data_IF_844279963206
#
_entry.id   IF_844279963206
#
_cell.length_a   1.000
_cell.length_b   1.000
_cell.length_c   1.000
_cell.angle_alpha   90.00
_cell.angle_beta   90.00
_cell.angle_gamma   90.00
#
_symmetry.space_group_name_H-M   'P 1'
#
loop_
_entity.id
_entity.type
_entity.pdbx_description
1 polymer ?
#
# COMPACT_ATOMS: atom_id res chain seq x y z
N UNK A 1 -11.49 2.72 -13.12
CA UNK A 1 -11.28 1.75 -13.58
C UNK A 1 -11.08 0.38 -12.60
N UNK A 2 -9.97 0.41 -11.96
CA UNK A 2 -9.27 -0.82 -10.93
C UNK A 2 -10.00 -0.03 -9.90
N UNK A 3 -10.51 0.85 -9.21
CA UNK A 3 -11.10 1.27 -8.44
C UNK A 3 -12.26 0.96 -8.47
N UNK A 4 -12.92 0.04 -9.39
CA UNK A 4 -14.68 -0.70 -8.99
C UNK A 4 -14.02 -2.25 -8.87
N UNK A 5 -13.11 -2.42 -9.36
CA UNK A 5 -12.76 -3.84 -9.16
C UNK A 5 -12.50 -4.16 -7.46
N UNK A 6 -11.51 -3.14 -6.87
CA UNK A 6 -10.91 -3.17 -5.68
C UNK A 6 -11.55 -2.33 -4.70
N UNK A 7 -12.80 -1.80 -5.15
CA UNK A 7 -13.55 -1.29 -4.23
C UNK A 7 -12.90 0.18 -3.55
N UNK A 8 -11.80 0.53 -3.60
CA UNK A 8 -11.51 1.76 -2.76
C UNK A 8 -10.32 2.23 -3.55
N UNK A 9 -10.40 3.72 -3.72
CA UNK A 9 -9.24 4.54 -4.57
C UNK A 9 -8.28 4.18 -3.71
N UNK A 10 -7.90 4.57 -2.48
CA UNK A 10 -7.13 4.00 -1.82
C UNK A 10 -6.10 2.58 -2.34
N UNK A 11 -7.05 1.50 -2.36
CA UNK A 11 -6.67 0.45 -2.75
C UNK A 11 -5.50 0.32 -4.12
N UNK A 12 -6.48 1.28 -4.72
CA UNK A 12 -5.61 1.25 -6.39
C UNK A 12 -4.38 1.93 -6.39
N UNK A 13 -4.60 2.82 -5.39
CA UNK A 13 -3.53 4.14 -5.03
C UNK A 13 -2.37 2.89 -4.75
N UNK A 14 -2.38 2.41 -3.64
CA UNK A 14 -0.87 1.49 -2.89
C UNK A 14 -0.57 0.42 -4.10
N UNK A 15 -1.49 -0.41 -4.63
CA UNK A 15 -1.07 -1.12 -6.18
C UNK A 15 -0.32 -0.70 -6.74
N UNK A 16 -0.84 0.58 -7.82
CA UNK A 16 -0.07 1.30 -8.50
C UNK A 16 1.41 2.11 -7.97
N UNK A 17 1.33 2.41 -6.62
CA UNK A 17 2.36 3.00 -5.94
C UNK A 17 3.61 1.44 -6.07
N UNK A 18 3.56 0.64 -5.74
CA UNK A 18 4.03 -1.06 -5.72
C UNK A 18 4.64 -1.42 -6.61
N UNK A 19 3.51 -0.83 -8.43
CA UNK A 19 3.75 -1.65 -9.18
C UNK A 19 5.30 -0.36 -10.28
N UNK A 20 4.94 0.94 -9.74
CA UNK A 20 5.82 1.23 -10.06
C UNK A 20 7.27 1.52 -9.55
N UNK A 21 7.42 1.87 -7.82
CA UNK A 21 8.49 1.26 -7.39
C UNK A 21 8.88 0.39 -6.95
N UNK A 22 8.31 -0.79 -7.31
CA UNK A 22 8.44 -2.10 -6.55
C UNK A 22 8.53 -2.64 -4.87
N UNK A 23 8.41 -1.64 -4.43
CA UNK A 23 8.68 -1.58 -3.00
C UNK A 23 8.52 -0.05 -2.24
N UNK A 24 7.51 -0.27 -1.09
CA UNK A 24 7.66 1.16 -0.44
C UNK A 24 7.20 1.09 1.16
N UNK A 25 7.42 1.72 1.72
CA UNK A 25 6.56 2.54 3.18
C UNK A 25 5.03 2.86 2.73
N UNK A 26 4.45 2.75 4.02
CA UNK A 26 3.00 3.00 4.50
C UNK A 26 3.39 4.92 4.09
N UNK A 27 4.21 5.54 4.65
CA UNK A 27 4.90 6.73 5.07
C UNK A 27 4.87 7.44 3.84
N UNK A 28 5.53 6.76 2.67
CA UNK A 28 6.03 6.99 1.44
C UNK A 28 4.65 7.65 0.72
N UNK A 29 4.05 6.41 0.46
CA UNK A 29 2.53 6.16 0.32
C UNK A 29 1.67 7.61 0.33
N UNK A 30 1.64 7.71 1.78
CA UNK A 30 0.93 9.38 2.29
C UNK A 30 1.40 10.36 1.66
N UNK A 31 3.08 10.25 1.36
CA UNK A 31 3.47 11.66 1.12
C UNK A 31 2.86 11.83 -0.26
N UNK A 32 2.94 10.83 -1.20
CA UNK A 32 2.76 10.57 -2.42
C UNK A 32 1.03 11.21 -2.76
N UNK A 33 0.33 10.62 -2.15
CA UNK A 33 -1.08 10.31 -2.56
C UNK A 33 -1.82 11.44 -1.43
N UNK A 34 -0.84 12.03 -0.23
CA UNK A 34 -1.60 12.95 0.65
C UNK A 34 -2.95 11.89 1.21
N UNK A 35 -2.87 10.79 1.68
CA UNK A 35 -4.05 10.00 2.42
C UNK A 35 -3.58 9.79 3.88
N UNK A 36 -4.71 9.87 4.21
CA UNK A 36 -4.39 9.33 6.26
C UNK A 36 -3.38 7.96 5.90
N UNK A 37 -2.74 7.87 6.98
CA UNK A 37 -2.36 6.66 6.63
C UNK A 37 -3.34 5.69 7.16
N UNK A 38 -3.72 5.60 8.24
CA UNK A 38 -4.64 4.47 8.97
C UNK A 38 -5.38 3.63 7.82
N UNK A 39 -6.16 4.39 6.56
CA UNK A 39 -6.56 3.84 5.66
C UNK A 39 -5.72 2.91 4.63
N UNK A 40 -4.54 3.55 4.43
CA UNK A 40 -3.17 2.67 3.77
C UNK A 40 -2.66 1.46 4.29
N UNK A 41 -2.78 1.66 6.19
CA UNK A 41 -2.26 0.68 6.78
C UNK A 41 -3.39 -0.36 6.81
N UNK A 42 -3.94 -0.21 7.13
CA UNK A 42 -5.64 -1.48 6.86
C UNK A 42 -5.61 -2.16 5.76
N UNK A 43 -5.28 -1.60 4.28
CA UNK A 43 -5.04 -2.27 3.24
C UNK A 43 -4.16 -2.64 2.89
N UNK A 44 -2.55 -2.73 3.42
CA UNK A 44 -1.66 -3.01 3.33
C UNK A 44 -1.78 -4.37 4.27
N UNK A 45 -1.85 -4.42 5.28
CA UNK A 45 -2.43 -5.58 6.43
C UNK A 45 -2.89 -6.74 5.79
N UNK A 46 -4.54 -6.44 5.44
CA UNK A 46 -5.52 -7.03 4.71
C UNK A 46 -4.73 -7.50 2.90
N UNK A 47 -4.01 -6.81 2.04
CA UNK A 47 -3.42 -7.39 1.41
C UNK A 47 -2.11 -8.64 1.69
N UNK A 48 -1.33 -8.50 2.46
CA UNK A 48 -0.20 -9.18 3.38
C UNK A 48 -1.37 -10.63 3.76
N UNK A 49 -2.00 -10.15 4.77
CA UNK A 49 -2.84 -11.27 4.86
C UNK A 49 -3.55 -12.62 4.43
N UNK A 50 -3.62 -11.57 2.92
CA UNK A 50 -4.42 -12.51 2.18
C UNK A 50 -3.37 -13.33 1.04
N UNK A 51 -2.25 -12.79 1.10
CA UNK A 51 -1.01 -12.92 0.68
C UNK A 51 -0.57 -12.23 -0.88
N UNK A 52 -1.15 -11.29 -1.04
CA UNK A 52 -1.22 -10.59 -2.43
C UNK A 52 0.37 -9.41 -2.05
N UNK A 53 1.17 -8.83 -0.53
CA UNK A 53 1.69 -8.48 0.12
C UNK A 53 2.34 -9.07 0.46
N UNK A 54 4.12 -8.84 0.46
CA UNK A 54 5.28 -9.41 0.88
C UNK A 54 5.99 -8.12 1.88
N UNK A 55 5.65 -8.41 3.83
CA UNK A 55 6.24 -7.76 4.28
C UNK A 55 7.43 -7.57 4.11
N UNK A 56 8.55 -6.89 3.98
CA UNK A 56 9.80 -6.74 4.43
C UNK A 56 10.49 -5.70 5.28
N UNK A 57 11.28 -5.94 6.18
CA UNK A 57 11.30 -4.97 7.21
C UNK A 57 13.12 -4.61 7.10
N UNK A 58 13.44 -3.80 6.87
CA UNK A 58 14.85 -2.99 6.79
C UNK A 58 14.86 -1.92 7.59
N UNK A 59 15.83 -1.62 8.15
CA UNK A 59 16.32 -0.72 9.32
C UNK A 59 14.77 -0.17 9.72
N UNK A 60 14.54 -0.76 10.60
CA UNK A 60 13.14 -0.99 11.35
C UNK A 60 11.84 -0.29 10.93
N UNK A 61 12.20 -0.49 9.28
CA UNK A 61 11.38 0.35 8.60
C UNK A 61 10.58 -0.85 7.78
N UNK A 62 8.66 -0.46 7.94
CA UNK A 62 8.17 -2.03 7.61
C UNK A 62 8.00 -1.37 5.85
N UNK A 63 8.02 -2.27 5.24
CA UNK A 63 8.70 -1.65 3.24
C UNK A 63 7.11 -3.12 2.52
N UNK A 64 6.29 -3.02 1.47
CA UNK A 64 5.68 -3.46 1.30
C UNK A 64 6.15 -3.36 -0.72
#
# INVERSE_FOLDING_TARGET
>A
MLRDLLGSKTAERILFFLLVNEFGSASEMQKVYQTALSPLLNILQKYEEIGLLLLETENNTKLY
#
